data_IF_364580802438
#
_entry.id   IF_364580802438
#
_cell.length_a   1.000
_cell.length_b   1.000
_cell.length_c   1.000
_cell.angle_alpha   90.00
_cell.angle_beta   90.00
_cell.angle_gamma   90.00
#
_symmetry.space_group_name_H-M   'P 1'
#
loop_
_entity.id
_entity.type
_entity.pdbx_description
1 polymer ?
#
# COMPACT_ATOMS: atom_id res chain seq x y z
N UNK A 1 -6.51 8.15 -18.93
CA UNK A 1 -4.71 8.28 -19.83
C UNK A 1 -4.43 7.73 -18.42
N UNK A 2 -3.06 6.82 -18.76
CA UNK A 2 -1.98 6.89 -17.93
C UNK A 2 -0.81 7.76 -17.23
N UNK A 3 -0.67 8.08 -16.14
CA UNK A 3 0.82 8.80 -15.86
C UNK A 3 1.73 7.99 -15.12
N UNK A 4 2.59 7.45 -15.79
CA UNK A 4 3.38 6.30 -15.30
C UNK A 4 5.36 6.56 -15.17
N UNK A 5 5.27 7.12 -13.75
CA UNK A 5 6.70 7.30 -13.34
C UNK A 5 7.92 6.41 -13.80
N UNK A 6 9.08 6.55 -12.94
CA UNK A 6 9.97 5.61 -13.07
C UNK A 6 9.97 5.55 -11.29
N UNK A 7 9.92 4.20 -11.33
CA UNK A 7 10.33 3.74 -9.64
C UNK A 7 11.71 4.20 -8.65
N UNK A 8 11.25 5.26 -7.47
CA UNK A 8 11.71 6.15 -7.00
C UNK A 8 13.38 4.99 -6.58
N UNK A 9 14.02 5.51 -5.75
CA UNK A 9 15.08 5.01 -5.19
C UNK A 9 14.75 3.65 -3.74
N UNK A 10 15.40 2.56 -4.35
CA UNK A 10 14.52 1.94 -3.08
C UNK A 10 15.20 2.26 -1.59
N UNK A 11 14.96 2.11 -0.52
CA UNK A 11 15.67 2.38 1.02
C UNK A 11 16.37 1.40 1.05
N UNK A 12 17.04 1.45 1.68
CA UNK A 12 18.48 0.49 2.18
C UNK A 12 17.83 -0.50 2.94
N UNK A 13 18.24 -2.25 2.57
CA UNK A 13 17.83 -3.02 3.25
C UNK A 13 18.07 -3.08 4.47
N UNK A 14 19.45 -2.33 5.49
CA UNK A 14 19.67 -1.75 6.90
C UNK A 14 18.84 -1.21 7.07
N UNK A 15 18.66 -0.10 6.44
CA UNK A 15 17.37 1.09 7.40
C UNK A 15 16.23 0.37 7.60
N UNK A 16 15.62 -0.24 6.57
CA UNK A 16 14.15 -1.37 6.48
C UNK A 16 13.85 -1.88 8.08
N UNK A 17 15.16 -3.06 8.00
CA UNK A 17 15.72 -3.92 8.49
C UNK A 17 15.52 -3.23 10.16
N UNK A 18 16.10 -1.85 10.33
CA UNK A 18 15.97 -1.15 11.70
C UNK A 18 14.87 -0.49 11.98
N UNK A 19 14.07 -0.20 10.79
CA UNK A 19 12.74 1.06 10.74
C UNK A 19 11.78 -0.21 11.68
N UNK A 20 11.71 -1.87 10.89
CA UNK A 20 10.77 -2.65 10.86
C UNK A 20 10.96 -3.05 12.39
N UNK A 21 11.92 -2.67 13.69
CA UNK A 21 12.29 -3.49 14.52
C UNK A 21 11.36 -2.31 15.71
N UNK A 22 11.18 -0.97 15.44
CA UNK A 22 9.92 0.14 15.99
C UNK A 22 8.28 -0.01 15.68
N UNK A 23 8.22 0.00 16.80
CA UNK A 23 6.27 -0.29 16.59
C UNK A 23 5.48 0.57 16.35
N UNK A 24 4.73 1.29 15.24
CA UNK A 24 3.90 2.51 15.36
C UNK A 24 3.52 2.93 16.54
N UNK A 25 2.93 2.41 17.20
CA UNK A 25 2.15 2.83 18.30
C UNK A 25 3.19 3.28 19.55
N UNK A 26 4.77 2.89 19.36
CA UNK A 26 5.79 3.56 20.07
C UNK A 26 5.33 5.22 19.54
N UNK A 27 6.02 4.80 18.39
CA UNK A 27 6.67 6.30 17.73
C UNK A 27 5.38 7.28 18.19
N UNK A 28 4.19 6.49 18.15
CA UNK A 28 2.74 7.32 18.47
C UNK A 28 2.71 8.27 19.95
N UNK A 29 3.70 7.56 20.55
CA UNK A 29 3.98 8.55 21.61
C UNK A 29 4.57 10.25 21.85
N UNK A 30 5.68 9.80 20.70
CA UNK A 30 6.35 11.14 20.49
C UNK A 30 6.21 12.12 18.80
N UNK A 31 4.95 11.43 17.64
CA UNK A 31 5.16 12.49 17.07
C UNK A 31 3.27 11.74 16.62
N UNK A 32 2.89 13.00 16.62
CA UNK A 32 1.09 12.71 16.19
C UNK A 32 1.01 13.07 14.47
N UNK A 33 2.19 13.06 13.66
CA UNK A 33 1.89 13.50 12.36
C UNK A 33 2.44 11.91 11.41
N UNK A 34 1.41 12.13 10.21
CA UNK A 34 2.26 10.37 9.15
C UNK A 34 1.55 9.55 9.43
N UNK A 35 0.95 9.34 10.53
CA UNK A 35 -0.33 8.27 10.68
C UNK A 35 -1.15 8.01 9.85
N UNK A 36 -1.84 7.44 9.28
CA UNK A 36 -2.64 7.12 8.61
C UNK A 36 -4.39 7.00 9.31
N UNK A 37 -5.55 7.47 8.47
CA UNK A 37 -6.72 7.03 9.04
C UNK A 37 -6.91 5.64 10.16
N UNK A 38 -7.70 5.56 10.75
CA UNK A 38 -8.02 4.80 11.58
C UNK A 38 -9.06 3.36 10.98
N UNK A 39 -9.21 3.67 10.06
CA UNK A 39 -10.68 2.78 9.63
C UNK A 39 -9.54 2.39 8.01
N UNK A 40 -8.30 2.45 7.95
CA UNK A 40 -7.52 1.36 7.17
C UNK A 40 -6.91 0.81 8.29
N UNK A 41 -7.56 -0.71 7.62
CA UNK A 41 -7.49 -1.76 9.24
C UNK A 41 -6.36 -3.23 8.29
N UNK A 42 -5.45 -3.55 9.26
CA UNK A 42 -5.03 -4.70 8.97
C UNK A 42 -5.65 -5.52 9.00
N UNK A 43 -5.73 -6.79 7.80
CA UNK A 43 -6.48 -7.69 7.35
C UNK A 43 -6.20 -8.94 8.34
N UNK A 44 -4.84 -8.93 8.11
CA UNK A 44 -4.11 -9.90 9.35
C UNK A 44 -3.44 -9.93 10.31
N UNK A 45 -3.50 -10.52 11.68
CA UNK A 45 -2.82 -9.92 12.83
C UNK A 45 -1.46 -10.77 12.70
N UNK A 46 -0.20 -10.17 13.58
CA UNK A 46 1.24 -10.47 14.09
C UNK A 46 1.53 -10.53 12.90
N UNK A 47 1.76 -8.82 12.03
CA UNK A 47 2.66 -8.73 10.47
C UNK A 47 2.79 -7.38 11.26
N UNK A 48 4.03 -6.83 10.91
CA UNK A 48 4.84 -5.98 11.22
C UNK A 48 5.86 -5.52 10.13
N UNK A 49 5.27 -4.61 9.05
CA UNK A 49 6.39 -4.23 7.99
C UNK A 49 7.21 -3.10 7.92
N UNK A 50 8.12 -3.15 7.28
CA UNK A 50 8.66 -1.29 6.66
C UNK A 50 9.04 -1.98 5.40
N UNK A 51 8.64 -0.94 4.87
CA UNK A 51 9.13 -0.90 3.13
C UNK A 51 9.33 0.31 2.35
N UNK A 52 9.54 0.47 1.49
CA UNK A 52 9.72 1.65 0.39
C UNK A 52 8.08 1.86 -0.65
N UNK A 53 7.67 3.22 -0.23
CA UNK A 53 6.34 3.37 -0.94
C UNK A 53 6.45 3.46 -2.39
N UNK A 54 5.64 2.39 -3.12
CA UNK A 54 5.48 2.72 -4.28
C UNK A 54 3.68 2.82 -4.08
N UNK A 55 3.58 4.51 -4.79
CA UNK A 55 2.10 4.61 -5.12
C UNK A 55 1.24 4.45 -6.25
N UNK A 56 0.21 4.25 -6.16
CA UNK A 56 -0.90 4.18 -7.55
C UNK A 56 -1.72 5.12 -6.86
N UNK A 57 -2.37 5.91 -7.82
CA UNK A 57 -3.11 6.74 -7.87
C UNK A 57 -4.63 6.12 -8.88
N UNK A 58 -5.54 5.84 -8.13
CA UNK A 58 -6.76 4.76 -9.45
C UNK A 58 -8.10 4.90 -8.91
N UNK A 59 -8.78 6.27 -9.59
CA UNK A 59 -9.83 6.64 -9.93
C UNK A 59 -11.11 5.54 -10.57
N UNK A 60 -11.69 5.13 -10.16
CA UNK A 60 -13.19 4.57 -10.94
C UNK A 60 -12.79 3.25 -10.71
N UNK A 61 -13.39 2.41 -11.69
CA UNK A 61 -13.43 1.06 -12.21
C UNK A 61 -12.54 0.56 -12.71
N UNK A 62 -11.35 1.34 -12.81
CA UNK A 62 -9.97 0.91 -13.91
C UNK A 62 -8.90 0.39 -13.17
N UNK A 63 -8.80 -1.52 -12.65
CA UNK A 63 -7.62 -2.10 -12.14
C UNK A 63 -6.14 -1.71 -12.94
N UNK A 64 -6.15 -1.40 -14.33
CA UNK A 64 -5.46 -1.82 -15.08
C UNK A 64 -3.42 -1.19 -14.31
N UNK A 65 -4.05 -0.14 -13.96
CA UNK A 65 -2.42 0.71 -12.94
C UNK A 65 -2.14 -0.34 -11.79
N UNK A 66 -2.94 -0.66 -11.42
CA UNK A 66 -2.70 -1.91 -10.08
C UNK A 66 -2.05 -3.37 -10.43
N UNK A 67 -2.39 -3.65 -11.82
CA UNK A 67 -1.60 -4.82 -12.57
C UNK A 67 -0.54 -4.29 -12.93
N UNK A 68 -0.12 -3.21 -13.80
CA UNK A 68 1.22 -2.67 -13.84
C UNK A 68 2.30 -2.27 -12.87
N UNK A 69 1.43 -1.96 -11.75
CA UNK A 69 2.48 -1.29 -10.25
C UNK A 69 3.03 -2.70 -9.92
N UNK A 70 1.99 -4.28 -10.01
CA UNK A 70 2.87 -5.46 -9.36
C UNK A 70 3.94 -5.37 -10.78
N UNK A 71 3.41 -5.29 -11.39
CA UNK A 71 4.50 -5.91 -12.69
C UNK A 71 5.96 -5.04 -12.75
N UNK A 72 5.90 -3.75 -11.58
CA UNK A 72 6.77 -2.81 -11.50
C UNK A 72 7.81 -2.88 -10.37
N UNK A 73 6.77 -3.53 -9.59
CA UNK A 73 6.92 -4.02 -7.76
C UNK A 73 8.56 -4.66 -7.67
N UNK A 74 9.50 -4.08 -6.62
CA UNK A 74 10.46 -4.89 -6.17
C UNK A 74 10.34 -5.64 -5.04
N UNK A 75 11.05 -6.35 -4.47
CA UNK A 75 10.84 -6.70 -3.09
C UNK A 75 11.50 -6.03 -1.95
N UNK A 76 10.50 -5.68 -0.46
CA UNK A 76 10.55 -5.10 -0.02
C UNK A 76 9.89 -3.80 -0.32
N UNK A 77 9.35 -3.98 -1.41
CA UNK A 77 8.16 -2.36 -1.90
C UNK A 77 7.14 -2.40 -0.98
N UNK A 78 6.12 -1.53 -0.54
CA UNK A 78 5.14 -1.44 0.05
C UNK A 78 4.25 -0.32 -1.19
N UNK A 79 3.26 -1.33 -1.83
CA UNK A 79 1.97 -0.69 -2.86
C UNK A 79 0.57 -0.20 -1.92
N UNK A 80 0.68 1.02 -2.03
CA UNK A 80 -0.14 2.43 -1.63
C UNK A 80 -0.62 2.67 -2.61
N UNK A 81 -1.91 2.48 -2.68
CA UNK A 81 -3.25 2.55 -3.64
C UNK A 81 -4.78 3.33 -2.70
N UNK A 82 -4.13 4.75 -3.47
CA UNK A 82 -5.05 5.94 -3.32
C UNK A 82 -6.34 5.33 -4.24
N UNK A 83 -7.61 5.29 -4.01
CA UNK A 83 -8.85 5.15 -4.84
C UNK A 83 -9.54 6.36 -4.72
N UNK A 84 -8.83 7.57 -4.78
CA UNK A 84 -9.46 8.63 -4.73
C UNK A 84 -11.01 8.63 -4.05
N UNK A 85 -11.11 8.70 -3.12
CA UNK A 85 -12.59 8.15 -1.98
C UNK A 85 -13.64 7.27 -2.40
N UNK A 86 -12.79 6.17 -3.14
CA UNK A 86 -13.93 5.50 -3.61
C UNK A 86 -13.55 3.86 -2.89
N UNK A 87 -14.98 3.98 -1.41
CA UNK A 87 -14.77 2.70 -0.74
C UNK A 87 -15.75 1.62 -0.91
N UNK A 88 -16.31 1.19 -2.05
CA UNK A 88 -16.94 0.60 -2.53
C UNK A 88 -16.49 -0.59 -3.11
N UNK A 89 -15.94 -0.15 -4.52
CA UNK A 89 -15.43 -1.19 -4.97
C UNK A 89 -14.20 -1.46 -5.28
N UNK A 90 -13.67 -2.91 -4.59
CA UNK A 90 -12.71 -3.61 -4.16
C UNK A 90 -11.43 -3.59 -5.43
N UNK A 91 -9.98 -2.81 -4.87
CA UNK A 91 -9.12 -2.75 -6.07
C UNK A 91 -8.41 -3.58 -6.32
N UNK A 92 -8.36 -4.66 -5.73
CA UNK A 92 -7.27 -5.83 -5.53
C UNK A 92 -8.01 -7.25 -4.79
N UNK A 93 -8.05 -7.92 -5.37
CA UNK A 93 -7.88 -9.30 -4.70
C UNK A 93 -7.10 -10.43 -4.59
N UNK A 94 -7.23 -12.26 -5.22
CA UNK A 94 -6.23 -12.96 -5.15
C UNK A 94 -5.14 -12.85 -5.83
N UNK A 95 -5.68 -12.74 -7.42
CA UNK A 95 -4.52 -12.68 -8.39
C UNK A 95 -3.31 -11.40 -8.13
N UNK A 96 -3.91 -10.40 -7.73
CA UNK A 96 -2.81 -9.41 -7.08
C UNK A 96 -2.11 -9.97 -5.85
N UNK A 97 -2.80 -10.64 -5.33
CA UNK A 97 -1.75 -10.20 -3.94
C UNK A 97 -0.70 -11.76 -4.40
N UNK A 98 -1.36 -12.90 -5.18
CA UNK A 98 -0.37 -13.79 -5.92
C UNK A 98 0.87 -13.36 -6.35
N UNK A 99 0.54 -12.00 -7.32
CA UNK A 99 1.90 -11.77 -8.03
C UNK A 99 2.44 -10.60 -7.18
N UNK A 100 1.69 -10.19 -6.02
CA UNK A 100 2.97 -9.40 -5.04
C UNK A 100 3.96 -10.21 -4.38
N UNK A 101 3.37 -11.48 -3.64
CA UNK A 101 3.71 -12.26 -3.22
C UNK A 101 4.97 -13.14 -4.37
N UNK A 102 4.97 -12.68 -5.38
CA UNK A 102 6.25 -13.30 -6.14
C UNK A 102 7.14 -12.16 -6.32
N UNK A 103 6.42 -10.91 -6.60
CA UNK A 103 7.62 -10.07 -6.75
C UNK A 103 8.20 -9.58 -5.08
N UNK A 104 7.64 -10.40 -3.87
CA UNK A 104 8.14 -9.89 -2.84
C UNK A 104 7.91 -8.84 -2.39
N UNK A 105 6.93 -7.96 -2.35
CA UNK A 105 5.80 -6.86 -1.86
C UNK A 105 5.67 -7.10 -0.36
N UNK A 106 6.32 -6.41 0.12
CA UNK A 106 6.05 -6.46 1.67
C UNK A 106 5.07 -6.09 2.50
N UNK A 107 4.23 -5.18 1.69
CA UNK A 107 2.56 -5.17 2.20
C UNK A 107 1.92 -3.99 0.73
N UNK A 108 0.55 -4.76 1.02
CA UNK A 108 -0.52 -3.94 0.47
C UNK A 108 -1.21 -2.60 1.30
N UNK A 109 -1.37 -1.11 1.01
CA UNK A 109 -1.96 -0.23 2.03
C UNK A 109 -3.18 0.33 0.60
N UNK A 110 -4.53 -0.29 0.93
CA UNK A 110 -5.69 0.88 -0.16
C UNK A 110 -6.60 1.47 0.96
N UNK A 111 -6.45 2.70 0.44
CA UNK A 111 -7.58 3.97 0.94
C UNK A 111 -8.76 3.65 0.26
N UNK A 112 -9.10 2.38 0.47
CA UNK A 112 -10.51 1.79 0.01
C UNK A 112 -10.97 0.52 0.11
N UNK A 113 -11.61 -0.41 -0.80
CA UNK A 113 -12.31 -1.75 -0.31
C UNK A 113 -10.96 -2.71 -1.39
N UNK A 114 -10.93 -4.19 -1.05
CA UNK A 114 -10.22 -4.82 -1.42
C UNK A 114 -11.02 -6.50 -1.00
N UNK A 115 -11.10 -7.18 -1.87
CA UNK A 115 -11.61 -8.54 -2.16
C UNK A 115 -11.18 -9.61 -1.56
N UNK A 116 -11.96 -11.19 -1.86
CA UNK A 116 -10.50 -12.50 -1.74
C UNK A 116 -10.01 -12.98 -0.47
N UNK A 117 -10.56 -12.33 0.53
CA UNK A 117 -9.69 -12.45 1.89
C UNK A 117 -9.01 -13.54 1.92
N UNK A 118 -9.58 -14.79 1.58
CA UNK A 118 -8.98 -16.24 2.25
C UNK A 118 -8.36 -16.44 1.39
N UNK A 119 -7.54 -15.71 -0.36
CA UNK A 119 -6.80 -15.93 -0.84
C UNK A 119 -5.51 -14.83 -0.70
N UNK A 120 -5.80 -13.88 0.00
CA UNK A 120 -4.64 -13.07 0.42
C UNK A 120 -4.66 -13.47 1.48
N UNK A 121 -4.79 -14.19 2.30
CA UNK A 121 -4.12 -14.97 3.90
C UNK A 121 -3.36 -15.56 2.91
N UNK A 122 -3.82 -17.05 2.11
CA UNK A 122 -3.14 -18.21 1.45
C UNK A 122 -1.71 -17.89 1.13
N UNK A 123 -2.18 -16.52 0.11
CA UNK A 123 -0.57 -15.77 -0.37
C UNK A 123 0.17 -15.25 0.67
N UNK A 124 0.11 -14.80 1.89
CA UNK A 124 0.74 -14.27 3.27
C UNK A 124 1.34 -12.83 2.91
N UNK A 125 0.72 -12.41 1.94
CA UNK A 125 0.55 -10.61 1.85
C UNK A 125 0.07 -9.88 2.52
N UNK A 126 0.78 -9.13 3.81
CA UNK A 126 0.36 -8.24 4.66
C UNK A 126 -0.81 -7.44 3.86
N UNK A 127 -2.17 -6.80 4.31
CA UNK A 127 -2.99 -6.02 3.50
C UNK A 127 -3.51 -5.15 4.82
N UNK A 128 -3.85 -3.65 4.32
CA UNK A 128 -4.40 -3.34 5.33
C UNK A 128 -5.92 -2.29 4.05
N UNK A 129 -6.49 -1.89 4.47
CA UNK A 129 -7.78 -1.60 3.80
C UNK A 129 -9.17 -0.95 4.89
N UNK A 130 -9.51 -0.04 3.85
CA UNK A 130 -10.78 0.00 4.29
C UNK A 130 -12.06 -0.86 5.10
N UNK A 131 -11.92 -1.66 3.98
CA UNK A 131 -13.06 -2.99 4.31
C UNK A 131 -13.12 -3.53 2.89
N UNK A 132 -14.18 -4.86 3.08
CA UNK A 132 -13.83 -6.04 1.74
C UNK A 132 -15.07 -5.78 1.06
N UNK A 133 -15.15 -5.60 -0.23
CA UNK A 133 -16.39 -5.57 -1.45
C UNK A 133 -16.66 -6.73 -1.96
N UNK A 134 -17.79 -7.57 -2.88
CA UNK A 134 -17.79 -8.44 -3.90
C UNK A 134 -17.58 -7.50 -4.95
N UNK A 135 -17.92 -6.31 -4.93
CA UNK A 135 -17.85 -5.89 -6.26
C UNK A 135 -16.17 -5.39 -6.72
N UNK A 136 -15.70 -5.87 -7.63
CA UNK A 136 -14.69 -5.75 -8.05
C UNK A 136 -14.70 -4.90 -9.23
N UNK A 137 -13.12 -3.83 -9.09
CA UNK A 137 -12.73 -3.13 -10.55
C UNK A 137 -12.63 -4.16 -11.68
N UNK A 138 -12.22 -3.51 -13.20
CA UNK A 138 -12.34 -4.45 -14.13
C UNK A 138 -10.85 -4.32 -14.86
N UNK A 139 -10.38 -4.92 -15.43
CA UNK A 139 -9.10 -4.17 -16.33
C UNK A 139 -9.69 -3.38 -17.37
N UNK A 140 -10.18 -2.42 -17.90
CA UNK A 140 -10.15 -1.83 -18.99
C UNK A 140 -8.88 -1.05 -19.74
N UNK A 141 -8.17 -0.26 -19.48
CA UNK A 141 -6.83 0.44 -19.86
C UNK A 141 -7.35 1.47 -19.97
N UNK A 142 -8.14 2.20 -18.90
CA UNK A 142 -8.93 3.43 -19.24
C UNK A 142 -8.02 4.75 -18.70
N UNK A 143 -6.85 4.54 -17.75
CA UNK A 143 -6.27 5.26 -16.42
C UNK A 143 -5.60 5.05 -16.03
N UNK A 144 -4.95 6.03 -14.93
CA UNK A 144 -4.29 5.62 -13.62
C UNK A 144 -3.17 6.58 -13.50
N UNK A 145 -2.00 6.57 -12.02
CA UNK A 145 -1.04 6.80 -12.44
C UNK A 145 -0.20 6.50 -11.46
N UNK A 146 0.89 6.08 -11.46
CA UNK A 146 2.07 5.09 -10.74
C UNK A 146 3.01 5.93 -10.39
N UNK A 147 3.36 5.68 -9.51
CA UNK A 147 4.62 6.75 -8.47
C UNK A 147 4.67 7.92 -8.67
N UNK A 148 3.06 8.55 -8.93
CA UNK A 148 2.77 10.07 -8.32
C UNK A 148 2.80 10.21 -6.51
N UNK A 149 2.69 11.76 -6.13
CA UNK A 149 2.09 11.77 -4.84
C UNK A 149 0.69 11.55 -4.66
N UNK A 150 0.15 10.71 -3.77
CA UNK A 150 -1.04 10.38 -3.49
C UNK A 150 -1.50 10.76 -2.11
N UNK A 151 -2.83 10.90 -1.76
CA UNK A 151 -3.07 11.22 -0.35
C UNK A 151 -3.45 9.54 -0.08
N UNK A 152 -3.55 8.60 1.03
CA UNK A 152 -3.55 7.68 1.44
C UNK A 152 -4.19 7.85 2.95
N UNK A 153 -5.32 7.55 3.74
CA UNK A 153 -5.94 7.70 4.47
C UNK A 153 -5.94 8.84 5.71
N UNK A 154 -5.43 10.06 4.52
CA UNK A 154 -5.74 11.49 4.84
C UNK A 154 -3.78 11.78 5.23
N UNK A 155 -3.29 11.10 4.63
CA UNK A 155 -1.60 11.43 4.89
C UNK A 155 -0.91 11.28 3.35
N UNK A 156 -0.31 12.35 2.99
CA UNK A 156 0.26 12.89 1.66
C UNK A 156 1.96 11.18 2.15
N UNK A 157 1.58 10.79 0.64
CA UNK A 157 2.56 9.50 0.03
C UNK A 157 3.28 10.30 -1.07
N UNK A 158 4.81 9.98 -0.64
CA UNK A 158 5.50 10.29 -2.21
C UNK A 158 5.88 8.73 -2.10
N UNK A 159 6.22 8.87 -3.65
CA UNK A 159 7.15 7.42 -4.10
C UNK A 159 8.23 7.59 -3.35
N UNK A 160 9.11 6.54 -2.42
CA UNK A 160 10.18 6.48 -1.91
C UNK A 160 9.72 6.56 -0.46
N UNK A 161 9.04 7.17 0.03
CA UNK A 161 9.11 7.23 1.48
C UNK A 161 8.50 5.89 2.15
N UNK A 162 9.16 5.73 3.41
CA UNK A 162 9.14 4.55 4.26
C UNK A 162 7.89 4.58 4.84
N UNK A 163 7.44 3.61 4.86
CA UNK A 163 6.10 3.51 5.20
C UNK A 163 6.19 1.67 6.66
N UNK A 164 6.00 2.40 7.68
CA UNK A 164 5.77 1.73 8.82
C UNK A 164 4.67 0.73 9.14
N UNK A 165 4.19 -0.31 9.25
CA UNK A 165 2.60 -0.93 9.02
C UNK A 165 2.52 -2.34 10.16
N UNK A 166 1.90 -2.29 10.98
CA UNK A 166 1.44 -3.63 11.92
C UNK A 166 -0.13 -3.08 12.23
N UNK A 167 -0.83 -3.85 12.86
CA UNK A 167 -2.08 -4.43 13.39
C UNK A 167 -2.71 -2.84 14.29
N UNK A 168 -1.86 -2.37 14.36
CA UNK A 168 -2.36 -0.84 15.58
C UNK A 168 -2.54 0.23 14.78
N UNK A 169 -1.90 -0.03 13.42
CA UNK A 169 -1.67 1.35 12.39
C UNK A 169 -0.73 1.26 11.56
N UNK A 170 -0.95 2.50 10.59
CA UNK A 170 0.21 2.75 9.46
C UNK A 170 0.62 4.24 9.60
N UNK A 171 2.19 4.32 9.59
CA UNK A 171 2.93 5.30 9.39
C UNK A 171 3.53 5.43 8.18
N UNK A 172 3.88 6.42 7.91
CA UNK A 172 5.04 7.11 6.67
C UNK A 172 5.47 7.94 7.26
N UNK A 173 6.86 7.92 6.69
CA UNK A 173 7.80 8.65 6.82
C UNK A 173 8.50 8.94 5.79
N UNK A 174 8.76 10.40 5.32
CA UNK A 174 9.26 11.02 4.18
C UNK A 174 10.94 11.42 4.73
N UNK A 175 11.45 10.21 4.19
CA UNK A 175 12.91 10.65 3.98
C UNK A 175 13.50 12.13 3.81
N UNK A 176 12.70 12.98 3.53
CA UNK A 176 13.43 14.43 3.78
C UNK A 176 13.36 14.83 5.42
N UNK A 177 12.77 13.78 5.88
CA UNK A 177 12.70 14.62 7.77
C UNK A 177 13.26 13.19 8.23
N UNK A 178 14.50 12.71 7.49
CA UNK A 178 15.42 11.34 8.54
C UNK A 178 17.35 12.35 7.91
#
# INVERSE_FOLDING_TARGET
MFVLNPLPPAIAPDDLDLLVQAEPAVIGHFRFTGFMDIGIRAHFQDRRIAGTAITVRMPGMDGSIVHYAIGQARAGDVLVIDRCGDRAIASLGGAVAYAARCAGVAGIIVDGAVTDLGELREYGVPVWSRGVSAVTVKTLGLGGEFCVPVSCGGVAVNPGDAVLADENGLLVLSLIHI
#
